data_IF_620071931518
#
_entry.id   IF_620071931518
#
_cell.length_a   1.000
_cell.length_b   1.000
_cell.length_c   1.000
_cell.angle_alpha   90.00
_cell.angle_beta   90.00
_cell.angle_gamma   90.00
#
_symmetry.space_group_name_H-M   'P 1'
#
loop_
_entity.id
_entity.type
_entity.pdbx_description
1 polymer ?
#
# COMPACT_ATOMS: atom_id res chain seq x y z
N UNK A 1 2.86 21.74 8.99
CA UNK A 1 3.56 19.82 9.09
C UNK A 1 1.58 19.35 8.56
N UNK A 2 2.37 18.66 7.53
CA UNK A 2 0.82 17.66 7.02
C UNK A 2 0.66 15.80 7.31
N UNK A 3 -0.17 16.13 8.24
CA UNK A 3 -0.28 14.45 8.44
C UNK A 3 -1.38 13.80 7.16
N UNK A 4 -1.00 12.52 7.39
CA UNK A 4 -1.34 11.58 6.50
C UNK A 4 -1.12 10.20 7.11
N UNK A 5 -2.52 9.40 6.81
CA UNK A 5 -2.47 7.35 6.73
C UNK A 5 -2.29 7.22 5.81
N UNK A 6 -1.62 6.30 5.78
CA UNK A 6 -1.09 5.19 4.82
C UNK A 6 -0.91 3.54 4.98
N UNK A 7 -2.04 3.34 4.23
CA UNK A 7 -1.76 1.88 3.80
C UNK A 7 -1.48 1.52 2.92
N UNK A 8 -0.34 0.42 2.51
CA UNK A 8 0.26 -0.08 1.08
C UNK A 8 0.00 -1.20 1.57
N UNK A 9 -1.20 -1.64 0.82
CA UNK A 9 -1.74 -2.90 0.55
C UNK A 9 -1.30 -4.20 -0.70
N UNK A 10 -1.57 -4.84 -1.00
CA UNK A 10 -1.44 -5.69 -1.67
C UNK A 10 -2.11 -5.63 -3.43
N UNK A 11 -3.24 -4.71 -3.49
CA UNK A 11 -4.22 -4.78 -4.53
C UNK A 11 -4.14 -3.10 -4.50
N UNK A 12 -4.04 -2.12 -3.57
CA UNK A 12 -3.81 -0.96 -3.63
C UNK A 12 -3.28 -0.18 -2.35
N UNK A 13 -2.73 0.90 -2.52
CA UNK A 13 -2.39 2.10 -1.93
C UNK A 13 -3.14 3.11 -1.39
N UNK A 14 -3.37 3.04 -0.19
CA UNK A 14 -4.16 4.22 0.27
C UNK A 14 -3.57 5.41 0.95
N UNK A 15 -3.81 6.87 0.83
CA UNK A 15 -3.48 7.99 1.53
C UNK A 15 -4.83 8.61 1.57
N UNK A 16 -4.57 9.10 3.48
CA UNK A 16 -6.22 9.30 4.10
C UNK A 16 -5.47 10.69 4.66
N UNK A 17 -6.53 11.69 4.71
CA UNK A 17 -6.12 12.94 5.74
C UNK A 17 -7.13 12.80 7.11
N UNK A 18 -8.44 12.01 6.09
CA UNK A 18 -9.21 11.89 6.49
C UNK A 18 -10.32 10.92 6.87
N UNK A 19 -11.53 10.45 7.08
CA UNK A 19 -12.19 9.36 6.57
C UNK A 19 -13.40 9.56 5.46
N UNK A 20 -13.23 11.17 4.84
CA UNK A 20 -13.62 11.51 3.86
C UNK A 20 -13.01 12.20 3.05
N UNK A 21 -11.52 12.00 3.15
CA UNK A 21 -10.86 12.28 2.02
C UNK A 21 -9.66 11.48 2.10
N UNK A 22 -9.63 10.58 1.24
CA UNK A 22 -8.87 9.13 0.88
C UNK A 22 -8.83 9.03 -0.63
N UNK A 23 -7.14 9.22 -0.61
CA UNK A 23 -6.87 8.87 -2.11
C UNK A 23 -6.52 7.23 -2.13
N UNK A 24 -6.92 6.48 -3.44
CA UNK A 24 -6.77 4.99 -3.91
C UNK A 24 -6.04 5.02 -4.74
N UNK A 25 -4.97 4.28 -5.21
CA UNK A 25 -4.32 3.86 -6.38
C UNK A 25 -3.76 2.31 -6.46
N UNK A 26 -4.18 1.96 -7.37
CA UNK A 26 -3.33 0.07 -8.02
C UNK A 26 -2.23 0.51 -6.92
N UNK A 27 -1.51 -0.64 -6.17
CA UNK A 27 -0.35 -1.12 -5.74
C UNK A 27 0.47 -1.51 -6.18
N UNK A 28 -0.04 -2.95 -7.59
CA UNK A 28 0.88 -3.33 -8.75
C UNK A 28 1.48 -1.75 -9.69
N UNK A 29 2.61 -1.99 -10.09
CA UNK A 29 3.46 -1.40 -11.31
C UNK A 29 4.12 -1.80 -11.51
N UNK A 30 5.01 -1.40 -12.60
CA UNK A 30 5.94 -1.90 -13.57
C UNK A 30 6.98 -0.79 -13.63
N UNK A 31 8.41 -1.48 -13.86
CA UNK A 31 9.47 -0.91 -13.44
C UNK A 31 9.92 -0.83 -15.04
N UNK A 32 9.95 0.18 -15.80
CA UNK A 32 10.33 0.70 -17.02
C UNK A 32 11.43 1.21 -16.71
N UNK A 33 12.68 1.15 -18.36
CA UNK A 33 13.57 2.36 -18.04
C UNK A 33 13.32 3.89 -18.07
N UNK A 34 14.29 4.28 -17.48
CA UNK A 34 14.16 5.19 -17.41
C UNK A 34 14.22 6.04 -18.55
N UNK A 35 14.80 5.87 -19.70
CA UNK A 35 15.08 6.29 -20.73
C UNK A 35 13.94 6.15 -21.86
N UNK A 36 12.75 5.87 -21.62
CA UNK A 36 11.68 5.05 -22.37
C UNK A 36 11.14 6.21 -22.42
N UNK A 37 10.60 6.17 -24.21
CA UNK A 37 9.65 7.51 -24.30
C UNK A 37 8.49 7.24 -23.71
N UNK A 38 8.09 8.79 -23.39
CA UNK A 38 6.60 9.22 -22.24
C UNK A 38 5.82 9.07 -23.15
N UNK A 39 4.45 8.80 -22.40
CA UNK A 39 3.66 8.18 -23.80
C UNK A 39 1.90 8.84 -23.54
N UNK A 40 2.52 10.32 -23.39
CA UNK A 40 1.42 11.48 -23.05
C UNK A 40 0.40 11.49 -23.98
N UNK A 41 -0.04 11.17 -25.58
CA UNK A 41 -1.04 10.63 -26.41
C UNK A 41 -1.39 9.38 -25.71
N UNK A 42 -1.64 8.65 -25.15
CA UNK A 42 -2.11 6.97 -24.73
C UNK A 42 -2.55 7.32 -23.48
N UNK A 43 -1.80 8.20 -21.84
CA UNK A 43 -1.65 7.79 -20.66
C UNK A 43 -2.72 9.01 -20.30
N UNK A 44 -3.84 9.44 -20.01
CA UNK A 44 -4.79 10.34 -19.72
C UNK A 44 -4.11 10.64 -18.25
N UNK A 45 -4.29 10.03 -17.06
CA UNK A 45 -3.88 10.67 -16.13
C UNK A 45 -2.32 10.46 -16.10
N UNK A 46 -1.97 11.81 -15.77
CA UNK A 46 -0.37 12.30 -15.68
C UNK A 46 -0.12 11.56 -14.71
N UNK A 47 -0.44 11.32 -13.40
CA UNK A 47 0.32 10.95 -12.12
C UNK A 47 0.52 9.47 -12.49
N UNK A 48 0.29 8.21 -13.24
CA UNK A 48 0.41 7.06 -13.90
C UNK A 48 1.99 6.26 -14.36
N UNK A 49 2.51 7.60 -14.70
CA UNK A 49 4.26 7.36 -14.98
C UNK A 49 5.15 8.08 -14.17
N UNK A 50 6.02 7.77 -13.10
CA UNK A 50 6.30 8.63 -12.12
C UNK A 50 8.12 7.72 -12.19
N UNK A 51 9.07 8.87 -11.97
CA UNK A 51 10.58 8.33 -11.29
C UNK A 51 10.77 9.11 -10.24
N UNK A 52 11.53 8.59 -9.27
CA UNK A 52 12.06 8.71 -7.88
C UNK A 52 13.32 9.11 -8.30
N UNK A 53 13.57 10.33 -8.21
CA UNK A 53 14.84 10.91 -8.22
C UNK A 53 15.36 10.99 -6.93
N UNK A 54 14.83 10.89 -5.81
CA UNK A 54 15.67 10.94 -4.48
C UNK A 54 14.79 10.41 -3.68
N UNK A 55 15.19 9.51 -2.85
CA UNK A 55 14.94 8.69 -1.84
C UNK A 55 15.89 8.44 -0.16
N UNK A 56 15.38 8.13 1.03
CA UNK A 56 16.00 7.60 1.75
C UNK A 56 16.36 5.95 1.06
N UNK A 57 15.43 5.75 0.48
CA UNK A 57 15.42 3.66 0.11
C UNK A 57 16.17 4.42 -1.22
N UNK A 58 17.96 4.22 -1.12
CA UNK A 58 18.28 4.26 -2.23
C UNK A 58 18.72 3.46 -3.23
N UNK A 59 18.26 2.18 -3.05
CA UNK A 59 17.80 1.09 -4.17
C UNK A 59 16.72 1.86 -5.29
N UNK A 60 16.06 2.58 -4.95
CA UNK A 60 14.78 3.19 -5.42
C UNK A 60 15.33 4.70 -6.29
N UNK A 61 16.29 5.15 -6.36
CA UNK A 61 17.19 6.59 -6.79
C UNK A 61 17.19 6.06 -8.48
N UNK A 62 16.93 7.14 -9.27
CA UNK A 62 16.82 6.72 -10.27
C UNK A 62 15.74 6.15 -11.45
N UNK A 63 14.98 4.79 -10.69
CA UNK A 63 13.95 4.15 -11.33
C UNK A 63 12.83 4.70 -11.72
N UNK A 64 12.39 4.23 -12.39
CA UNK A 64 10.85 4.47 -13.01
C UNK A 64 9.75 3.55 -13.21
N UNK A 65 9.07 4.05 -12.77
CA UNK A 65 8.07 3.36 -12.84
C UNK A 65 6.52 3.93 -13.34
N UNK A 66 5.47 2.31 -13.93
CA UNK A 66 4.06 2.94 -14.71
C UNK A 66 3.21 2.49 -13.70
N UNK A 67 1.89 2.85 -13.44
CA UNK A 67 0.79 2.15 -12.45
C UNK A 67 -0.63 1.95 -13.46
N UNK A 68 -1.49 1.01 -13.18
CA UNK A 68 -2.75 0.74 -13.33
C UNK A 68 -2.46 0.85 -15.26
N UNK A 69 -3.68 1.31 -15.62
CA UNK A 69 -3.92 1.26 -17.30
C UNK A 69 -2.73 1.90 -18.40
N UNK A 70 -1.70 2.84 -17.39
CA UNK A 70 -0.25 2.77 -17.86
C UNK A 70 0.89 1.85 -18.25
N UNK A 71 0.19 0.54 -17.49
CA UNK A 71 1.61 -0.41 -17.64
C UNK A 71 1.04 -1.51 -18.92
N UNK A 72 0.15 -1.08 -19.21
CA UNK A 72 -0.58 -1.61 -21.10
C UNK A 72 0.24 -1.36 -21.88
N UNK A 73 0.92 0.26 -21.77
CA UNK A 73 1.51 1.07 -22.83
C UNK A 73 3.27 0.70 -22.64
N UNK A 74 3.58 0.36 -22.05
CA UNK A 74 4.88 -0.29 -21.91
C UNK A 74 5.66 -1.63 -21.58
N UNK A 75 6.76 -2.12 -21.10
CA UNK A 75 7.45 -3.41 -21.38
C UNK A 75 8.55 -2.95 -20.09
N UNK A 76 8.48 -3.98 -19.14
CA UNK A 76 9.35 -3.53 -18.36
C UNK A 76 9.15 -5.05 -16.97
N UNK A 77 9.33 -4.57 -15.73
CA UNK A 77 9.63 -5.99 -14.52
C UNK A 77 8.54 -5.33 -13.55
N UNK A 78 7.52 -6.31 -13.12
CA UNK A 78 6.24 -6.40 -12.70
C UNK A 78 6.76 -6.27 -11.18
N UNK A 79 6.74 -5.07 -10.37
CA UNK A 79 6.20 -4.92 -9.31
C UNK A 79 5.29 -5.31 -7.90
N UNK A 80 5.19 -6.61 -7.47
CA UNK A 80 3.75 -6.64 -6.93
C UNK A 80 4.14 -6.77 -5.29
N UNK A 81 3.66 -7.21 -4.89
CA UNK A 81 3.45 -6.93 -3.01
C UNK A 81 3.69 -8.87 -3.02
N UNK A 82 5.03 -9.43 -2.52
CA UNK A 82 4.55 -10.73 -2.24
C UNK A 82 4.31 -10.91 -0.65
N UNK A 83 3.53 -11.97 -0.73
CA UNK A 83 3.12 -12.16 0.85
C UNK A 83 3.54 -13.32 1.03
N UNK A 84 4.87 -13.76 1.25
CA UNK A 84 5.71 -14.90 1.33
C UNK A 84 6.75 -13.91 1.72
N UNK A 85 6.64 -12.87 1.41
CA UNK A 85 8.54 -11.83 2.03
C UNK A 85 7.51 -10.99 2.59
N UNK A 86 8.81 -10.50 3.54
CA UNK A 86 7.90 -9.43 4.71
C UNK A 86 7.95 -7.97 4.29
N UNK A 87 6.85 -7.70 4.51
CA UNK A 87 6.35 -6.22 3.79
C UNK A 87 7.38 -5.04 4.01
N UNK A 88 7.96 -5.10 4.98
CA UNK A 88 9.00 -4.09 4.90
C UNK A 88 10.55 -4.15 4.44
N UNK A 89 10.96 -5.08 3.43
CA UNK A 89 11.24 -5.39 3.08
C UNK A 89 11.83 -5.10 0.93
N UNK A 90 10.37 -5.27 1.24
CA UNK A 90 10.06 -5.05 -0.70
C UNK A 90 10.05 -3.16 -0.82
N UNK A 91 10.48 -3.27 -2.01
CA UNK A 91 10.98 -1.79 -2.69
C UNK A 91 9.19 -1.52 -2.95
N UNK A 92 8.40 -2.41 -3.38
CA UNK A 92 6.94 -2.29 -3.82
C UNK A 92 6.52 -1.07 -3.05
N UNK A 93 6.31 -1.57 -1.54
CA UNK A 93 5.89 -1.12 -0.14
C UNK A 93 6.41 0.41 -0.02
N UNK A 94 7.61 0.74 -0.42
CA UNK A 94 8.15 1.85 -0.34
C UNK A 94 7.68 3.01 -1.66
N UNK A 95 8.19 2.30 -3.16
CA UNK A 95 7.56 3.01 -3.99
C UNK A 95 5.46 3.55 -3.80
N UNK A 96 5.22 2.15 -3.39
CA UNK A 96 3.76 2.92 -3.30
C UNK A 96 3.20 4.02 -2.13
N UNK A 97 4.36 4.20 -1.18
CA UNK A 97 4.17 5.26 0.23
C UNK A 97 4.72 6.67 -0.49
N UNK A 98 5.79 6.43 -0.95
CA UNK A 98 6.32 8.04 -1.72
C UNK A 98 5.10 7.96 -2.76
N UNK A 99 4.54 7.19 -3.92
CA UNK A 99 4.09 7.83 -4.37
C UNK A 99 2.77 8.34 -4.83
N UNK A 100 1.91 7.92 -3.14
CA UNK A 100 0.57 8.32 -2.62
C UNK A 100 0.53 9.45 -2.08
N UNK A 101 2.05 9.91 -1.11
CA UNK A 101 1.92 11.32 -1.07
C UNK A 101 2.31 12.09 -1.95
N UNK A 102 3.44 11.60 -3.24
CA UNK A 102 3.21 12.61 -4.05
C UNK A 102 2.14 13.14 -4.93
N UNK A 103 1.61 12.35 -5.04
CA UNK A 103 0.07 12.53 -5.39
C UNK A 103 -0.64 13.48 -4.68
N UNK A 104 -0.73 13.32 -3.66
CA UNK A 104 -1.82 13.89 -2.39
C UNK A 104 -1.14 15.41 -2.69
N UNK A 105 0.41 15.72 -2.82
CA UNK A 105 1.18 16.51 -2.99
C UNK A 105 0.91 17.72 -4.78
N UNK A 106 0.62 17.03 -5.25
CA UNK A 106 0.05 17.33 -6.75
C UNK A 106 -0.80 17.36 -7.15
N UNK A 107 -2.10 16.83 -6.37
CA UNK A 107 -3.25 17.00 -6.62
C UNK A 107 -4.13 18.31 -5.56
N UNK A 108 -2.60 18.88 -4.61
CA UNK A 108 -3.23 20.23 -3.22
C UNK A 108 -2.46 21.21 -3.87
N UNK A 109 -1.84 20.98 -5.18
CA UNK A 109 -0.84 22.47 -5.79
C UNK A 109 0.28 22.21 -5.32
N UNK A 110 0.87 21.27 -4.04
CA UNK A 110 1.93 21.46 -3.02
C UNK A 110 3.11 20.87 -4.03
N UNK A 111 4.10 21.42 -2.69
CA UNK A 111 5.50 20.91 -2.85
C UNK A 111 6.31 21.62 -1.97
N UNK A 112 7.04 21.11 -1.60
CA UNK A 112 8.50 21.19 -0.89
C UNK A 112 7.62 20.91 0.67
N UNK A 113 7.18 20.20 1.27
CA UNK A 113 6.54 20.07 2.21
C UNK A 113 6.41 19.02 3.41
N UNK A 114 6.41 19.46 4.46
CA UNK A 114 6.58 18.32 5.59
C UNK A 114 5.72 17.24 5.97
N UNK A 115 5.57 15.97 6.14
CA UNK A 115 5.17 15.21 6.28
C UNK A 115 5.36 14.61 7.67
N UNK A 116 3.86 14.56 8.60
CA UNK A 116 4.17 13.39 9.39
C UNK A 116 2.88 12.33 8.90
N UNK A 117 3.40 10.97 9.11
CA UNK A 117 2.96 9.78 8.47
C UNK A 117 2.55 8.68 9.67
N UNK A 118 1.20 8.13 9.11
CA UNK A 118 0.98 6.83 10.14
C UNK A 118 1.01 5.53 9.18
N UNK A 119 2.04 4.91 9.08
CA UNK A 119 2.15 3.82 8.30
C UNK A 119 1.59 2.31 8.63
N UNK A 120 0.64 1.25 7.92
CA UNK A 120 0.33 0.19 8.68
C UNK A 120 1.33 -1.13 8.05
N UNK A 121 1.93 -2.14 8.99
CA UNK A 121 2.44 -3.41 8.30
C UNK A 121 1.78 -4.93 9.27
N UNK A 122 1.88 -5.77 8.81
CA UNK A 122 1.39 -6.68 8.86
C UNK A 122 1.55 -7.12 10.38
N UNK A 123 0.73 -7.82 11.24
CA UNK A 123 0.84 -8.28 12.68
C UNK A 123 1.97 -8.67 13.34
N UNK A 124 2.42 -9.44 12.64
CA UNK A 124 3.09 -10.59 12.75
C UNK A 124 4.56 -9.87 12.53
N UNK A 125 5.04 -8.88 11.49
CA UNK A 125 5.80 -7.94 11.35
C UNK A 125 6.50 -7.24 12.67
N UNK A 126 5.19 -6.42 13.00
CA UNK A 126 5.16 -5.51 13.60
C UNK A 126 5.64 -5.96 15.12
N UNK A 127 5.04 -7.30 15.67
CA UNK A 127 5.59 -7.77 16.99
C UNK A 127 7.19 -9.07 16.81
N UNK A 128 7.63 -8.53 15.74
CA UNK A 128 9.16 -9.55 15.41
C UNK A 128 9.65 -8.73 16.19
N UNK A 129 10.53 -9.21 17.71
CA UNK A 129 11.34 -8.47 18.54
C UNK A 129 12.86 -8.86 17.62
N UNK A 130 12.93 -9.65 17.31
CA UNK A 130 14.14 -10.01 16.55
C UNK A 130 14.73 -9.49 15.52
N UNK A 131 14.10 -8.51 14.75
CA UNK A 131 14.38 -8.28 13.49
C UNK A 131 13.84 -6.62 13.30
N UNK A 132 13.49 -6.31 14.41
CA UNK A 132 13.17 -4.46 14.16
C UNK A 132 12.62 -4.04 13.38
N UNK A 133 11.74 -4.40 12.75
CA UNK A 133 10.95 -4.16 11.67
C UNK A 133 10.21 -2.92 11.35
N UNK A 134 10.01 -2.29 12.56
CA UNK A 134 9.52 -1.40 13.34
C UNK A 134 10.64 0.34 12.71
N UNK A 135 11.45 0.08 13.22
CA UNK A 135 12.86 1.07 12.93
C UNK A 135 13.39 0.84 11.35
N UNK A 136 13.56 -0.56 11.18
CA UNK A 136 13.62 -0.62 9.30
C UNK A 136 12.67 0.12 8.50
N UNK A 137 11.52 -0.16 8.55
CA UNK A 137 10.21 0.88 8.21
C UNK A 137 11.05 2.51 8.06
N UNK A 138 10.99 2.63 9.31
CA UNK A 138 11.21 4.32 9.60
C UNK A 138 12.61 4.48 9.16
N UNK A 139 13.49 4.01 9.01
CA UNK A 139 14.48 3.90 8.25
C UNK A 139 14.46 4.23 6.76
N UNK A 140 13.96 3.92 6.23
CA UNK A 140 13.38 4.05 4.89
C UNK A 140 12.56 4.54 4.68
N UNK A 141 12.05 5.08 5.73
CA UNK A 141 10.76 6.39 5.24
C UNK A 141 11.66 7.78 5.16
N UNK A 142 12.38 7.93 6.36
CA UNK A 142 12.77 9.06 6.85
C UNK A 142 13.46 9.98 5.97
N UNK A 143 13.45 10.98 5.29
CA UNK A 143 14.24 11.82 4.42
C UNK A 143 13.76 12.58 3.83
N UNK A 144 14.65 12.94 2.80
CA UNK A 144 13.99 14.00 1.30
C UNK A 144 13.80 12.76 0.30
N UNK A 145 12.44 13.12 -0.18
CA UNK A 145 12.07 12.56 -1.53
C UNK A 145 11.93 13.22 -2.50
N UNK A 146 12.21 13.19 -3.65
CA UNK A 146 11.73 13.96 -4.82
C UNK A 146 11.23 12.87 -5.66
N UNK A 147 10.15 13.19 -6.74
CA UNK A 147 9.34 12.48 -7.74
C UNK A 147 9.23 12.96 -8.52
N UNK A 148 9.56 12.69 -10.09
CA UNK A 148 9.26 13.45 -11.01
C UNK A 148 8.20 12.62 -12.09
N UNK A 149 7.05 13.58 -12.59
CA UNK A 149 6.01 12.95 -13.09
C UNK A 149 6.26 13.53 -14.37
N UNK A 150 6.71 12.74 -15.41
CA UNK A 150 7.55 13.37 -16.89
C UNK A 150 5.85 13.95 -17.87
N UNK A 151 4.68 13.54 -17.41
CA UNK A 151 3.54 13.39 -18.15
C UNK A 151 2.84 15.08 -18.04
N UNK A 152 3.11 14.95 -16.34
CA UNK A 152 2.59 16.52 -16.03
C UNK A 152 4.21 17.77 -16.07
N UNK A 153 5.10 17.26 -16.25
CA UNK A 153 6.37 17.99 -16.50
C UNK A 153 6.68 18.56 -14.90
N UNK A 154 6.45 17.82 -13.74
CA UNK A 154 6.77 18.28 -12.50
C UNK A 154 7.47 17.46 -11.74
N UNK A 155 8.08 17.54 -10.62
CA UNK A 155 9.27 17.34 -9.41
C UNK A 155 8.23 17.70 -8.33
N UNK A 156 7.81 16.61 -7.57
CA UNK A 156 7.02 17.02 -6.49
C UNK A 156 8.49 16.39 -4.98
N UNK A 157 8.44 17.41 -4.25
CA UNK A 157 9.25 17.27 -3.55
C UNK A 157 8.32 17.24 -1.94
N UNK A 158 9.42 16.19 -1.23
CA UNK A 158 8.80 16.27 0.35
C UNK A 158 9.75 15.71 1.54
N UNK A 159 9.42 15.87 2.72
CA UNK A 159 10.42 15.52 3.73
C UNK A 159 9.82 14.88 5.19
N UNK A 160 10.31 13.84 5.32
CA UNK A 160 9.48 12.76 6.53
C UNK A 160 10.94 12.84 7.66
N UNK A 161 10.46 13.52 8.21
CA UNK A 161 11.34 13.10 9.90
C UNK A 161 11.27 12.03 10.55
N UNK A 162 12.00 11.22 10.76
CA UNK A 162 12.22 10.04 11.88
C UNK A 162 11.19 10.07 12.38
N UNK A 163 11.31 10.80 13.30
CA UNK A 163 10.18 10.62 15.07
C UNK A 163 8.54 11.49 14.10
N UNK A 164 8.90 12.18 13.44
CA UNK A 164 6.99 11.86 12.78
C UNK A 164 6.37 10.85 11.73
N UNK A 165 7.15 9.53 11.75
CA UNK A 165 7.26 8.30 11.32
C UNK A 165 6.37 7.51 12.26
N UNK A 166 4.95 7.35 12.86
CA UNK A 166 4.46 6.14 13.45
C UNK A 166 4.06 4.82 12.96
N UNK A 167 4.82 3.60 13.32
CA UNK A 167 4.41 2.44 12.32
C UNK A 167 3.44 1.90 13.34
N UNK A 168 2.19 0.80 12.72
CA UNK A 168 1.11 0.41 13.64
C UNK A 168 0.85 -1.22 12.88
N UNK A 169 0.45 -1.93 14.07
CA UNK A 169 -0.55 -3.41 13.25
C UNK A 169 -1.17 -3.11 12.53
N UNK A 170 -1.47 -4.01 11.48
CA UNK A 170 -2.54 -4.07 10.67
C UNK A 170 -3.29 -4.64 11.82
N UNK A 171 -4.85 -4.74 11.90
CA UNK A 171 -5.64 -5.48 12.57
C UNK A 171 -5.98 -4.26 13.78
N UNK A 172 -4.86 -3.85 14.71
CA UNK A 172 -5.28 -3.17 15.53
C UNK A 172 -5.74 -1.35 15.32
N UNK A 173 -4.68 -1.44 14.50
CA UNK A 173 -5.85 0.24 13.54
C UNK A 173 -7.46 -0.76 13.30
N UNK A 174 -7.57 -1.35 12.61
CA UNK A 174 -8.93 -1.50 12.32
C UNK A 174 -9.68 -1.16 13.60
N UNK A 175 -9.43 -1.93 15.19
CA UNK A 175 -9.95 -2.31 16.07
C UNK A 175 -9.83 -0.71 16.78
N UNK A 176 -8.95 0.56 16.16
CA UNK A 176 -9.33 1.64 16.83
C UNK A 176 -10.76 2.24 16.63
N UNK A 177 -11.26 2.09 15.53
CA UNK A 177 -13.01 2.28 15.44
C UNK A 177 -13.69 2.14 16.65
N UNK A 178 -13.26 1.14 17.18
CA UNK A 178 -13.82 0.11 18.85
C UNK A 178 -13.47 1.18 19.87
N UNK A 179 -12.77 1.98 19.73
CA UNK A 179 -12.05 2.48 21.33
C UNK A 179 -12.72 3.40 21.78
N UNK A 180 -13.87 3.59 21.79
CA UNK A 180 -14.92 4.70 22.86
C UNK A 180 -16.42 3.67 22.95
N UNK A 181 -16.15 2.38 22.35
CA UNK A 181 -17.08 1.66 22.77
C UNK A 181 -16.17 0.65 24.01
N UNK A 182 -16.96 0.69 25.03
CA UNK A 182 -16.98 0.15 26.29
C UNK A 182 -16.74 -1.33 26.72
N UNK A 183 -17.50 -1.94 25.62
CA UNK A 183 -17.88 -3.28 26.02
C UNK A 183 -16.44 -3.92 24.49
N UNK A 184 -16.24 -3.80 23.93
CA UNK A 184 -15.69 -3.49 23.04
C UNK A 184 -13.99 -3.52 23.23
N UNK A 185 -13.34 -2.64 24.26
CA UNK A 185 -12.38 -2.00 24.82
C UNK A 185 -12.13 -3.40 26.05
N UNK A 186 -13.51 -3.44 27.03
CA UNK A 186 -13.43 -4.67 27.79
C UNK A 186 -12.99 -6.33 27.73
N UNK A 187 -13.56 -6.54 26.43
CA UNK A 187 -13.29 -7.91 26.09
C UNK A 187 -12.13 -8.30 25.37
N UNK A 188 -11.81 -9.28 25.39
CA UNK A 188 -10.58 -9.92 24.58
C UNK A 188 -11.79 -9.89 22.93
N UNK A 189 -10.59 -9.73 22.21
CA UNK A 189 -11.01 -9.67 20.80
C UNK A 189 -10.07 -10.05 20.14
N UNK A 190 -10.41 -10.77 19.02
CA UNK A 190 -9.59 -11.37 17.34
C UNK A 190 -9.73 -10.37 16.65
N UNK A 191 -9.06 -9.72 15.96
CA UNK A 191 -9.46 -9.05 14.41
C UNK A 191 -8.84 -10.09 13.41
N UNK A 192 -9.64 -10.35 12.37
CA UNK A 192 -9.56 -11.08 11.45
C UNK A 192 -9.28 -9.88 10.17
N UNK A 193 -8.03 -10.13 9.34
CA UNK A 193 -8.25 -8.43 8.20
C UNK A 193 -8.05 -9.77 7.13
N UNK A 194 -8.77 -9.84 6.63
CA UNK A 194 -8.69 -10.12 5.09
C UNK A 194 -8.48 -9.40 3.77
N UNK A 195 -7.34 -9.53 3.60
CA UNK A 195 -6.51 -8.61 2.47
C UNK A 195 -6.82 -9.44 1.42
N UNK A 196 -5.85 -8.41 0.32
CA UNK A 196 -6.34 -8.93 -1.32
C UNK A 196 -5.34 -10.72 -0.91
N UNK A 197 -4.26 -10.27 -0.65
CA UNK A 197 -3.11 -11.47 -0.61
C UNK A 197 -3.01 -12.52 0.41
N UNK A 198 -3.05 -11.18 2.02
CA UNK A 198 -3.12 -12.11 3.06
C UNK A 198 -4.60 -12.17 3.84
N UNK A 199 -4.39 -12.75 4.99
CA UNK A 199 -5.44 -12.74 6.32
C UNK A 199 -4.52 -12.43 7.23
N UNK A 200 -4.87 -11.57 7.76
CA UNK A 200 -3.73 -10.93 8.94
C UNK A 200 -4.73 -11.21 10.38
N UNK A 201 -4.21 -12.05 11.41
CA UNK A 201 -5.07 -12.54 12.99
C UNK A 201 -4.29 -11.24 13.78
N UNK A 202 -5.19 -10.46 14.62
CA UNK A 202 -4.85 -9.95 15.97
C UNK A 202 -5.33 -10.03 16.72
N UNK A 203 -4.82 -10.36 18.48
CA UNK A 203 -5.52 -10.67 19.02
C UNK A 203 -5.38 -9.79 20.13
N UNK A 204 -5.89 -8.85 20.84
CA UNK A 204 -6.54 -7.62 21.76
C UNK A 204 -6.67 -8.60 23.18
N UNK A 205 -6.32 -8.42 23.89
CA UNK A 205 -6.67 -8.22 25.28
C UNK A 205 -6.69 -7.06 26.07
N UNK A 206 -8.03 -7.19 26.36
CA UNK A 206 -8.77 -5.67 27.20
C UNK A 206 -8.23 -4.13 26.00
N UNK A 207 -8.33 -4.56 24.51
CA UNK A 207 -7.41 -3.32 24.26
C UNK A 207 -6.37 -3.26 23.60
N UNK A 208 -5.51 -4.35 24.62
CA UNK A 208 -4.25 -4.65 24.45
C UNK A 208 -3.59 -5.55 23.07
N UNK A 209 -2.74 -5.17 22.32
CA UNK A 209 -2.66 -6.10 21.29
C UNK A 209 -1.18 -7.48 21.97
N UNK A 210 -1.36 -8.36 21.25
CA UNK A 210 -0.98 -9.81 22.11
C UNK A 210 0.30 -10.25 21.10
N UNK A 211 1.11 -9.84 20.81
CA UNK A 211 2.64 -10.89 19.79
C UNK A 211 2.32 -11.81 19.79
N UNK A 212 2.12 -12.93 20.82
CA UNK A 212 2.12 -14.43 20.41
C UNK A 212 0.91 -14.47 19.83
N UNK A 213 0.13 -13.75 19.78
CA UNK A 213 -1.22 -13.85 19.21
C UNK A 213 -1.67 -13.46 17.69
N UNK A 214 -0.59 -12.59 17.15
CA UNK A 214 -0.39 -12.43 15.95
C UNK A 214 -0.07 -13.27 14.84
N UNK A 215 -0.69 -13.12 13.84
CA UNK A 215 -0.22 -14.39 12.82
C UNK A 215 -0.89 -13.65 11.25
N UNK A 216 -0.30 -13.96 10.22
CA UNK A 216 -0.37 -13.80 8.80
C UNK A 216 -0.50 -15.03 7.95
N UNK A 217 -1.52 -15.05 7.77
CA UNK A 217 -1.42 -16.42 6.44
C UNK A 217 -1.44 -15.68 4.81
N UNK A 218 -0.80 -16.36 4.12
CA UNK A 218 -0.40 -15.87 2.26
C UNK A 218 -2.26 -16.67 1.96
N UNK A 219 -3.09 -16.15 2.52
CA UNK A 219 -4.48 -16.50 1.97
C UNK A 219 -5.51 -15.33 1.65
N UNK A 220 -5.96 -14.61 1.09
CA UNK A 220 -6.22 -13.96 0.64
C UNK A 220 -8.00 -13.60 -0.76
N UNK A 221 -8.12 -12.80 -1.17
CA UNK A 221 -9.50 -12.38 -1.80
C UNK A 221 -8.77 -13.10 -3.63
N UNK A 222 -7.38 -12.74 -3.83
CA UNK A 222 -6.89 -13.64 -4.58
C UNK A 222 -7.22 -15.34 -4.71
N UNK A 223 -7.06 -15.82 -3.60
CA UNK A 223 -7.12 -17.29 -3.89
C UNK A 223 -8.69 -17.49 -4.00
N UNK A 224 -9.26 -16.89 -3.64
CA UNK A 224 -11.31 -17.20 -3.79
C UNK A 224 -11.18 -16.76 -5.06
N UNK A 225 -10.83 -15.78 -5.99
CA UNK A 225 -10.97 -15.81 -7.29
C UNK A 225 -10.27 -16.64 -8.07
N UNK A 226 -9.08 -17.15 -7.93
CA UNK A 226 -8.40 -18.22 -8.79
C UNK A 226 -9.32 -19.25 -8.53
N UNK A 227 -9.84 -19.53 -7.59
CA UNK A 227 -10.97 -20.81 -6.75
C UNK A 227 -12.03 -20.80 -7.57
N UNK A 228 -12.63 -19.57 -7.57
CA UNK A 228 -13.73 -19.34 -8.89
C UNK A 228 -13.62 -19.71 -10.19
N UNK A 229 -12.41 -18.98 -10.39
CA UNK A 229 -12.12 -19.39 -11.88
C UNK A 229 -11.54 -20.59 -12.67
N UNK A 230 -11.34 -21.38 -11.37
CA UNK A 230 -11.31 -23.08 -12.05
C UNK A 230 -12.28 -23.40 -11.61
N UNK A 231 -13.25 -23.17 -10.68
CA UNK A 231 -14.71 -23.93 -10.59
C UNK A 231 -15.18 -23.81 -12.03
N UNK A 232 -15.22 -22.46 -12.26
CA UNK A 232 -15.97 -21.83 -13.97
C UNK A 232 -15.58 -22.72 -14.84
N UNK A 233 -14.22 -22.98 -15.19
CA UNK A 233 -13.51 -23.17 -16.43
C UNK A 233 -14.04 -24.57 -16.21
N UNK A 234 -14.00 -25.68 -14.90
CA UNK A 234 -14.74 -26.84 -15.26
C UNK A 234 -16.18 -27.19 -15.71
N UNK A 235 -16.55 -25.85 -15.02
CA UNK A 235 -18.54 -25.72 -15.64
C UNK A 235 -18.43 -25.16 -17.32
N UNK A 236 -17.02 -25.54 -18.01
CA UNK A 236 -17.02 -24.78 -19.35
C UNK A 236 -17.62 -23.10 -19.18
N UNK A 237 -17.26 -22.45 -18.47
CA UNK A 237 -17.64 -21.25 -18.44
C UNK A 237 -16.36 -20.09 -18.55
N UNK A 238 -16.04 -19.80 -19.40
CA UNK A 238 -14.72 -18.88 -19.46
C UNK A 238 -14.84 -17.51 -18.83
N UNK A 239 -14.38 -16.67 -18.25
CA UNK A 239 -14.21 -15.97 -17.50
C UNK A 239 -12.88 -15.17 -17.32
N UNK A 240 -12.63 -13.49 -17.08
CA UNK A 240 -11.72 -13.11 -16.65
C UNK A 240 -11.45 -13.03 -15.01
N UNK A 241 -10.41 -12.61 -14.14
CA UNK A 241 -10.51 -12.50 -12.93
C UNK A 241 -11.01 -11.13 -12.30
N UNK A 242 -10.71 -10.34 -13.46
CA UNK A 242 -11.54 -8.88 -13.67
C UNK A 242 -12.42 -9.03 -13.02
N UNK A 243 -13.58 -10.16 -14.17
CA UNK A 243 -15.00 -10.38 -14.39
C UNK A 243 -15.90 -10.79 -12.58
N UNK A 244 -14.73 -11.67 -12.53
CA UNK A 244 -15.25 -12.44 -11.01
C UNK A 244 -15.10 -11.02 -9.95
N UNK A 245 -13.89 -10.43 -9.51
CA UNK A 245 -13.70 -9.60 -8.85
C UNK A 245 -14.86 -8.55 -8.69
N UNK A 246 -15.36 -7.85 -9.96
CA UNK A 246 -16.48 -7.42 -10.42
C UNK A 246 -17.80 -7.80 -9.89
N UNK A 247 -18.31 -9.17 -10.29
CA UNK A 247 -19.13 -9.61 -9.50
C UNK A 247 -18.91 -10.24 -7.83
N UNK A 248 -18.14 -10.30 -7.33
CA UNK A 248 -18.01 -10.60 -5.94
C UNK A 248 -18.11 -8.95 -5.42
N UNK A 249 -17.69 -7.60 -5.87
CA UNK A 249 -17.90 -6.84 -4.92
C UNK A 249 -19.35 -6.02 -5.04
N UNK A 250 -20.28 -6.35 -6.30
CA UNK A 250 -21.57 -6.22 -6.54
C UNK A 250 -22.90 -6.85 -5.66
N UNK A 251 -22.25 -7.65 -5.74
CA UNK A 251 -23.21 -9.23 -4.59
C UNK A 251 -23.10 -8.36 -3.23
N UNK A 252 -22.14 -7.37 -2.43
CA UNK A 252 -22.16 -6.95 -0.89
C UNK A 252 -22.45 -5.51 -1.23
N UNK A 253 -23.34 -4.88 -1.93
CA UNK A 253 -23.75 -3.35 -2.15
C UNK A 253 -25.01 -3.57 -1.69
#
# INVERSE_FOLDING_TARGET
MYKRGLDAGGSEVRCAKSASDIYTAPSPCMEIKADDPVKAHIIEDSTLDFQIKKSPCVSLIGRRFVKGAAMNQYSGDMLICDNQTVKVTQDVTYVNIFYALAVDCLRRGMNDVNYQIAVCIPAAEYFDDNNNRIEQMKNNLAGDVAIYFPLADRTIRFHIEHNQIAVAAEGVIAAMRYRTNRDFVLKNTVVIDVGYRSTDITVLLKFSPVGKGAASRPIGGINLEANIQSQLERDNIFTTTENIRKALTTIYV
#
